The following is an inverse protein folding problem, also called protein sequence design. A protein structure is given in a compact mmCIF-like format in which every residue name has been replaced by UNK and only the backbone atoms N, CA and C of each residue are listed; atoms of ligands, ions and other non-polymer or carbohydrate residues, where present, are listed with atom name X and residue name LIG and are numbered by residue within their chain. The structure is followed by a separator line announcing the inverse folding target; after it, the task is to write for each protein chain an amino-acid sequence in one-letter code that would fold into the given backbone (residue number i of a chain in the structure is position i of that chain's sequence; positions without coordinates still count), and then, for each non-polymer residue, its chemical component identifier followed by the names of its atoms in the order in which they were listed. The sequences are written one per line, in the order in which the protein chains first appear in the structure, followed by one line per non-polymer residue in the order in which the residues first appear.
data_IF_555393095566
#
_entry.id   IF_555393095566
#
_cell.length_a   1.000
_cell.length_b   1.000
_cell.length_c   1.000
_cell.angle_alpha   90.00
_cell.angle_beta   90.00
_cell.angle_gamma   90.00
#
_symmetry.space_group_name_H-M   'P 1'
#
loop_
_entity.id
_entity.type
_entity.pdbx_description
1 polymer ?
#
# COMPACT_ATOMS: atom_id res chain seq x y z
N UNK A 1 12.48 42.63 -7.76
CA UNK A 1 12.69 41.23 -7.71
C UNK A 1 11.41 40.25 -7.18
N UNK A 2 10.75 40.00 -8.24
CA UNK A 2 9.83 38.72 -8.13
C UNK A 2 10.37 37.26 -7.63
N UNK A 3 10.00 37.55 -5.82
CA UNK A 3 10.15 36.06 -5.23
C UNK A 3 9.33 35.38 -6.20
N UNK A 4 10.23 34.63 -6.78
CA UNK A 4 9.87 33.18 -7.82
C UNK A 4 8.80 32.17 -6.56
N UNK A 5 7.22 32.13 -6.54
CA UNK A 5 7.24 31.23 -6.12
C UNK A 5 7.06 29.89 -6.10
N UNK A 6 7.35 28.76 -5.09
CA UNK A 6 7.22 27.35 -5.37
C UNK A 6 5.94 26.49 -6.23
N UNK A 7 6.00 25.77 -6.80
CA UNK A 7 4.82 25.80 -7.55
C UNK A 7 4.87 24.02 -7.63
N UNK A 8 3.41 23.37 -7.10
CA UNK A 8 3.84 21.99 -6.58
C UNK A 8 3.04 21.43 -7.39
N UNK A 9 3.35 20.62 -8.35
CA UNK A 9 2.15 19.59 -9.02
C UNK A 9 2.07 18.33 -8.74
N UNK A 10 0.92 17.79 -8.46
CA UNK A 10 0.51 16.70 -7.58
C UNK A 10 -0.66 15.89 -7.86
N UNK A 11 -0.93 14.66 -8.57
CA UNK A 11 -1.82 14.62 -8.95
C UNK A 11 -2.96 15.26 -10.01
N UNK A 12 -2.11 15.77 -10.98
CA UNK A 12 -3.00 16.76 -11.92
C UNK A 12 -3.06 18.02 -11.09
N UNK A 13 -3.50 18.24 -9.61
CA UNK A 13 -3.53 19.32 -8.86
C UNK A 13 -2.64 20.31 -9.19
N UNK A 14 -2.28 22.10 -9.42
CA UNK A 14 -1.29 22.25 -8.85
C UNK A 14 -1.37 23.53 -7.53
N UNK A 15 -0.73 23.20 -6.55
CA UNK A 15 -0.24 24.16 -5.63
C UNK A 15 0.40 24.89 -5.46
N UNK A 16 0.15 26.24 -4.93
CA UNK A 16 1.19 27.65 -4.76
C UNK A 16 1.24 27.77 -3.12
N UNK A 17 2.47 26.98 -2.30
CA UNK A 17 2.82 27.49 -1.05
C UNK A 17 3.22 29.42 -1.00
N UNK A 18 3.04 29.54 -0.37
CA UNK A 18 3.60 30.72 0.14
C UNK A 18 5.09 31.34 0.47
N UNK A 19 5.62 30.13 0.89
CA UNK A 19 7.19 30.04 1.34
C UNK A 19 8.07 28.47 1.57
N UNK A 20 8.87 28.90 1.57
CA UNK A 20 9.74 27.64 1.83
C UNK A 20 9.41 26.44 2.68
N UNK A 21 8.91 27.45 4.30
CA UNK A 21 8.76 27.07 5.43
C UNK A 21 7.15 26.51 5.35
N UNK A 22 6.29 26.79 4.93
CA UNK A 22 4.24 25.94 4.05
C UNK A 22 4.77 25.22 3.59
N UNK A 23 6.08 25.04 2.61
CA UNK A 23 6.84 23.67 1.77
C UNK A 23 6.82 23.03 2.53
N UNK A 24 7.98 23.01 3.67
CA UNK A 24 8.50 21.80 4.44
C UNK A 24 7.41 21.52 5.69
N UNK A 25 6.60 22.13 5.96
CA UNK A 25 5.47 21.72 6.89
C UNK A 25 4.56 20.27 6.14
N UNK A 26 4.46 21.18 5.11
CA UNK A 26 3.18 20.25 4.01
C UNK A 26 4.06 18.83 3.82
N UNK A 27 5.46 18.73 3.71
CA UNK A 27 6.38 17.75 3.50
C UNK A 27 6.09 16.64 4.64
N UNK A 28 6.98 17.82 5.99
CA UNK A 28 6.51 17.22 7.16
C UNK A 28 5.33 16.48 8.15
N UNK A 29 4.51 16.83 7.36
CA UNK A 29 2.71 16.33 6.99
C UNK A 29 2.39 15.23 6.52
N UNK A 30 3.61 14.90 5.64
CA UNK A 30 3.11 14.12 4.54
C UNK A 30 1.98 14.78 3.38
N UNK A 31 1.75 15.81 3.22
CA UNK A 31 0.86 15.94 2.04
C UNK A 31 1.32 16.18 0.63
N UNK A 32 2.96 16.76 0.26
CA UNK A 32 3.48 16.32 -0.79
C UNK A 32 4.33 14.99 -0.45
N UNK A 33 4.14 14.41 -1.58
CA UNK A 33 4.90 12.86 -1.97
C UNK A 33 6.35 13.33 -2.66
N UNK A 34 7.08 12.21 -2.21
CA UNK A 34 8.68 12.63 -2.56
C UNK A 34 8.60 13.17 -3.80
N UNK A 35 7.99 12.16 -4.94
CA UNK A 35 7.31 12.40 -6.40
C UNK A 35 7.11 13.46 -6.95
N UNK A 36 6.55 14.15 -5.84
CA UNK A 36 5.73 15.24 -6.39
C UNK A 36 6.57 16.16 -7.34
N UNK A 37 6.17 16.68 -8.38
CA UNK A 37 7.16 17.50 -9.12
C UNK A 37 7.01 18.79 -8.64
N UNK A 38 8.33 19.38 -8.27
CA UNK A 38 8.14 21.42 -7.43
C UNK A 38 9.21 22.05 -8.48
N UNK A 39 8.39 23.16 -8.87
CA UNK A 39 9.04 23.67 -9.44
C UNK A 39 9.89 25.05 -8.36
N UNK A 40 11.34 24.95 -8.63
CA UNK A 40 12.31 25.57 -7.74
C UNK A 40 12.63 27.18 -8.85
N UNK A 41 12.38 28.17 -8.03
CA UNK A 41 12.59 29.54 -8.56
C UNK A 41 13.50 29.95 -8.61
N UNK A 42 14.90 29.15 -7.94
CA UNK A 42 15.84 29.30 -8.59
C UNK A 42 16.74 28.84 -9.71
N UNK A 43 16.17 27.38 -9.82
CA UNK A 43 16.55 26.39 -10.70
C UNK A 43 16.13 26.84 -11.92
N UNK A 44 14.71 27.48 -12.10
CA UNK A 44 13.80 27.52 -13.12
C UNK A 44 13.38 25.78 -13.82
N UNK A 45 13.14 25.21 -13.16
CA UNK A 45 13.09 23.44 -13.64
C UNK A 45 11.98 22.82 -12.77
N UNK A 46 11.35 22.49 -12.81
CA UNK A 46 10.38 21.01 -12.39
C UNK A 46 11.57 20.35 -11.88
N UNK A 47 11.64 19.93 -10.27
CA UNK A 47 12.54 19.14 -9.63
C UNK A 47 11.19 18.00 -9.11
N UNK A 48 11.45 16.67 -8.71
CA UNK A 48 10.79 15.75 -7.77
C UNK A 48 11.11 16.30 -6.21
N UNK A 49 10.01 16.61 -6.00
CA UNK A 49 10.27 16.75 -4.17
C UNK A 49 11.80 16.33 -3.43
N UNK A 50 11.71 15.07 -3.55
CA UNK A 50 13.27 14.70 -3.19
C UNK A 50 14.54 14.86 -3.42
N UNK A 51 14.64 15.75 -4.69
CA UNK A 51 15.96 15.96 -5.35
C UNK A 51 16.10 17.63 -4.56
N UNK A 52 14.97 17.69 -3.90
CA UNK A 52 15.16 19.61 -3.16
C UNK A 52 15.90 18.99 -2.20
N UNK A 53 17.24 19.52 -1.59
CA UNK A 53 17.79 19.05 -0.06
C UNK A 53 17.16 20.18 0.92
N UNK A 54 16.36 21.04 0.55
CA UNK A 54 15.72 22.24 1.15
C UNK A 54 14.54 21.32 1.84
N UNK A 55 13.89 20.77 1.53
CA UNK A 55 12.80 20.17 1.53
C UNK A 55 13.03 19.08 2.90
N UNK A 56 14.58 18.76 3.56
CA UNK A 56 14.57 17.80 4.53
C UNK A 56 15.12 16.74 4.00
N UNK A 57 14.73 15.29 4.71
CA UNK A 57 14.45 14.16 4.68
C UNK A 57 13.03 14.08 4.34
N UNK A 58 12.51 13.54 3.64
CA UNK A 58 11.00 12.81 3.02
C UNK A 58 10.98 12.03 4.21
N UNK A 59 10.56 11.98 5.47
CA UNK A 59 10.43 10.91 6.66
C UNK A 59 10.17 9.52 6.37
N UNK A 60 10.86 8.45 6.03
CA UNK A 60 10.61 7.47 6.21
C UNK A 60 9.35 7.31 6.72
N UNK A 61 8.41 6.14 5.27
CA UNK A 61 6.86 6.00 5.63
C UNK A 61 6.75 5.45 6.64
N UNK A 62 6.31 5.71 7.61
CA UNK A 62 5.89 4.67 8.93
C UNK A 62 6.19 3.05 8.71
N UNK A 63 6.91 2.58 9.16
CA UNK A 63 7.10 1.46 8.85
C UNK A 63 6.14 0.34 8.94
N UNK A 64 4.93 0.61 9.49
CA UNK A 64 3.75 0.15 9.65
C UNK A 64 3.16 0.26 8.08
N UNK A 65 3.34 1.54 7.11
CA UNK A 65 3.09 0.69 5.57
C UNK A 65 3.49 0.16 5.06
N UNK A 66 4.90 0.02 5.11
CA UNK A 66 5.46 -0.81 4.38
C UNK A 66 5.45 -2.48 4.80
N UNK A 67 5.02 -2.50 6.28
CA UNK A 67 4.49 -3.72 6.47
C UNK A 67 3.06 -3.94 5.88
N UNK A 68 2.17 -3.19 5.76
CA UNK A 68 1.26 -3.00 5.49
C UNK A 68 1.27 -3.91 4.37
N UNK A 69 1.78 -3.00 3.44
CA UNK A 69 1.65 -3.48 1.66
C UNK A 69 2.41 -4.51 1.33
N UNK A 70 3.36 -5.29 2.72
CA UNK A 70 3.98 -6.60 2.68
C UNK A 70 2.83 -7.59 2.91
N UNK A 71 2.39 -7.18 4.33
CA UNK A 71 1.00 -8.51 4.77
C UNK A 71 0.38 -8.68 3.06
N UNK A 72 -0.05 -7.89 2.69
CA UNK A 72 -1.32 -7.37 1.77
C UNK A 72 -0.71 -8.27 0.47
N UNK A 73 0.38 -7.99 0.01
CA UNK A 73 0.78 -8.97 -1.25
C UNK A 73 0.72 -10.04 -0.63
N UNK A 74 1.28 -10.66 0.41
CA UNK A 74 1.41 -12.15 0.68
C UNK A 74 -0.07 -12.65 1.08
N UNK A 75 -1.02 -11.78 1.55
CA UNK A 75 -1.99 -11.99 1.52
C UNK A 75 -3.18 -12.61 0.43
N UNK A 76 -2.76 -11.89 -0.80
CA UNK A 76 -3.25 -11.80 -1.85
C UNK A 76 -2.69 -13.00 -2.83
N UNK A 77 -1.57 -13.35 -2.55
CA UNK A 77 -0.65 -14.13 -2.78
C UNK A 77 -1.17 -15.54 -2.49
N UNK A 78 -1.38 -15.74 -1.33
CA UNK A 78 -1.74 -16.90 -0.53
C UNK A 78 -3.24 -16.91 -0.51
N UNK A 79 -4.31 -16.05 -1.39
CA UNK A 79 -5.91 -16.83 -2.03
C UNK A 79 -5.50 -17.50 -2.93
N UNK A 80 -4.62 -16.70 -3.97
CA UNK A 80 -4.64 -16.98 -5.19
C UNK A 80 -4.13 -18.58 -5.09
N UNK A 81 -3.30 -18.43 -4.64
CA UNK A 81 -2.44 -19.97 -4.35
C UNK A 81 -3.78 -21.25 -4.02
N UNK A 82 -4.66 -20.68 -3.16
CA UNK A 82 -5.67 -21.56 -2.34
C UNK A 82 -6.61 -21.79 -3.74
N UNK A 83 -7.13 -20.92 -4.59
CA UNK A 83 -7.90 -20.86 -5.24
C UNK A 83 -7.13 -21.63 -6.67
N UNK A 84 -5.93 -21.21 -7.18
CA UNK A 84 -5.83 -22.40 -7.99
C UNK A 84 -5.49 -23.96 -7.44
N UNK A 85 -5.21 -24.15 -5.93
CA UNK A 85 -5.06 -25.62 -5.11
C UNK A 85 -6.89 -26.09 -5.11
N UNK A 86 -7.71 -25.40 -4.91
CA UNK A 86 -8.80 -25.63 -5.02
C UNK A 86 -9.56 -25.89 -6.38
N UNK A 87 -9.04 -25.27 -7.84
CA UNK A 87 -9.21 -25.66 -9.27
C UNK A 87 -8.74 -26.65 -9.36
N UNK A 88 -7.52 -27.24 -9.02
CA UNK A 88 -6.77 -28.32 -9.39
C UNK A 88 -7.60 -29.73 -8.47
N UNK A 89 -7.87 -29.64 -7.35
CA UNK A 89 -8.54 -30.65 -6.19
C UNK A 89 -10.21 -30.88 -7.39
N UNK A 90 -10.95 -29.76 -7.86
CA UNK A 90 -11.86 -30.02 -8.37
C UNK A 90 -11.77 -30.76 -9.68
N UNK A 91 -10.56 -30.78 -10.56
CA UNK A 91 -9.91 -31.29 -11.66
C UNK A 91 -9.48 -33.03 -11.74
N UNK A 92 -8.87 -33.27 -10.50
CA UNK A 92 -8.12 -34.11 -10.20
C UNK A 92 -9.55 -35.10 -8.77
N UNK A 93 -10.23 -34.70 -8.74
CA UNK A 93 -11.41 -34.86 -7.41
C UNK A 93 -10.60 -35.94 -6.73
N UNK A 94 -11.16 -36.92 -6.19
CA UNK A 94 -10.69 -37.32 -4.67
C UNK A 94 -9.12 -38.29 -5.12
N UNK A 95 -8.50 -38.73 -5.65
CA UNK A 95 -7.19 -38.79 -6.30
C UNK A 95 -6.69 -37.77 -5.67
N UNK A 96 -6.21 -37.06 -5.40
CA UNK A 96 -5.70 -35.29 -4.86
C UNK A 96 -5.64 -35.96 -3.25
N UNK A 97 -5.68 -36.67 -2.57
CA UNK A 97 -5.36 -37.11 -1.46
C UNK A 97 -4.57 -35.96 -0.50
N UNK A 98 -3.05 -35.73 -1.12
CA UNK A 98 -2.31 -34.77 -0.87
C UNK A 98 -2.39 -33.42 -0.62
N UNK A 99 -3.63 -33.23 -1.48
CA UNK A 99 -4.33 -31.82 -1.42
C UNK A 99 -4.55 -31.20 -0.07
N UNK A 100 -5.49 -32.44 0.32
CA UNK A 100 -6.17 -31.75 1.90
C UNK A 100 -5.39 -30.69 2.83
N UNK A 101 -4.14 -31.59 3.03
CA UNK A 101 -3.22 -30.90 4.13
C UNK A 101 -2.96 -29.33 3.55
N UNK A 102 -2.64 -29.32 2.34
CA UNK A 102 -1.96 -28.27 1.74
C UNK A 102 -2.97 -26.94 1.66
N UNK A 103 -4.46 -27.27 1.59
CA UNK A 103 -5.58 -26.42 2.24
C UNK A 103 -5.68 -26.02 3.33
N UNK A 104 -5.38 -27.20 4.58
CA UNK A 104 -5.46 -26.61 5.77
C UNK A 104 -4.41 -25.32 6.01
N UNK A 105 -3.30 -26.25 5.11
CA UNK A 105 -2.44 -25.01 5.17
C UNK A 105 -2.46 -23.87 5.20
N UNK A 106 -2.67 -23.46 3.80
CA UNK A 106 -3.03 -22.20 3.11
C UNK A 106 -4.24 -21.64 3.86
N UNK A 107 -5.40 -21.77 4.76
CA UNK A 107 -6.26 -21.53 5.89
C UNK A 107 -5.85 -21.06 7.13
N UNK A 108 -4.67 -21.47 7.22
CA UNK A 108 -4.18 -21.22 8.17
C UNK A 108 -3.28 -19.67 8.58
N UNK A 109 -2.15 -20.31 7.28
CA UNK A 109 -1.58 -18.85 6.93
C UNK A 109 -2.40 -17.63 6.23
N UNK A 110 -3.99 -17.55 5.78
CA UNK A 110 -4.49 -16.68 5.68
C UNK A 110 -5.28 -16.22 6.61
N UNK A 111 -5.84 -16.82 7.37
CA UNK A 111 -6.35 -16.40 9.14
C UNK A 111 -5.23 -15.60 9.58
N UNK A 112 -4.04 -16.14 9.48
CA UNK A 112 -2.66 -15.51 10.58
C UNK A 112 -2.77 -13.88 9.67
N UNK A 113 -2.38 -13.79 8.16
CA UNK A 113 -2.31 -12.72 7.53
C UNK A 113 -3.63 -11.59 7.73
N UNK A 114 -4.46 -12.00 7.93
CA UNK A 114 -5.75 -11.19 7.82
C UNK A 114 -5.83 -10.45 9.01
N UNK A 115 -5.79 -11.85 10.36
CA UNK A 115 -5.73 -11.06 11.67
C UNK A 115 -4.26 -9.73 11.73
N UNK A 116 -3.42 -10.21 11.37
CA UNK A 116 -2.11 -9.10 11.20
C UNK A 116 -2.64 -7.88 10.60
N UNK A 117 -3.49 -7.94 9.34
CA UNK A 117 -3.54 -6.55 8.27
C UNK A 117 -4.44 -6.16 9.17
N UNK A 118 -5.46 -6.97 9.76
CA UNK A 118 -6.51 -6.22 10.64
C UNK A 118 -6.38 -5.41 11.65
N UNK A 119 -5.02 -5.87 12.18
CA UNK A 119 -4.72 -5.26 13.41
C UNK A 119 -3.98 -4.02 13.16
N UNK A 120 -3.23 -4.08 12.22
CA UNK A 120 -2.17 -2.82 11.54
C UNK A 120 -3.20 -1.93 10.97
N UNK A 121 -4.70 -2.14 10.65
CA UNK A 121 -5.31 -1.05 10.38
C UNK A 121 -6.13 -0.56 11.22
N UNK A 122 -6.33 -0.89 12.70
CA UNK A 122 -6.97 -0.60 13.62
C UNK A 122 -8.23 -0.95 13.87
N UNK A 123 -8.75 -2.18 13.71
CA UNK A 123 -9.42 -2.49 13.40
C UNK A 123 -10.14 -2.88 14.59
N UNK A 124 -11.33 -2.69 15.68
CA UNK A 124 -11.91 -3.29 16.65
C UNK A 124 -11.43 -4.23 16.86
N UNK A 125 -12.04 -5.36 16.14
CA UNK A 125 -12.35 -6.87 16.29
C UNK A 125 -11.14 -7.76 15.21
N UNK A 126 -10.29 -7.91 15.27
CA UNK A 126 -9.39 -8.41 14.01
C UNK A 126 -9.67 -10.31 14.05
N UNK A 127 -10.29 -10.39 15.41
CA UNK A 127 -11.00 -11.95 15.36
C UNK A 127 -12.13 -12.27 14.49
N UNK A 128 -12.85 -11.25 14.48
CA UNK A 128 -14.26 -11.54 13.54
C UNK A 128 -14.01 -11.19 11.99
N UNK A 129 -12.68 -10.61 11.70
CA UNK A 129 -11.61 -10.27 10.20
C UNK A 129 -10.98 -12.25 10.35
N UNK A 130 -10.51 -12.78 10.79
CA UNK A 130 -9.99 -13.80 10.85
C UNK A 130 -11.22 -14.94 10.70
N UNK A 131 -12.19 -15.07 11.40
CA UNK A 131 -13.67 -15.72 11.23
C UNK A 131 -14.13 -15.65 9.87
N UNK A 132 -14.57 -14.03 9.47
CA UNK A 132 -15.20 -14.10 8.37
C UNK A 132 -14.33 -15.03 7.27
N UNK A 133 -12.99 -15.22 6.95
CA UNK A 133 -12.05 -15.83 6.12
C UNK A 133 -12.38 -17.00 5.18
N UNK A 134 -13.18 -17.98 6.78
CA UNK A 134 -13.37 -19.28 6.94
C UNK A 134 -14.69 -19.77 5.88
N UNK A 135 -15.13 -18.81 5.69
CA UNK A 135 -16.12 -18.75 4.41
C UNK A 135 -15.86 -18.29 3.04
N UNK A 136 -15.62 -19.15 1.86
CA UNK A 136 -14.94 -18.91 0.89
C UNK A 136 -15.53 -17.67 0.29
N UNK A 137 -17.10 -17.04 -0.46
CA UNK A 137 -17.29 -16.27 -0.29
C UNK A 137 -17.32 -15.25 0.39
N UNK A 138 -17.13 -14.76 1.86
CA UNK A 138 -16.99 -14.19 2.22
C UNK A 138 -15.59 -13.55 1.97
N UNK A 139 -14.42 -14.54 2.10
CA UNK A 139 -13.11 -14.36 2.08
C UNK A 139 -12.96 -13.50 0.63
N UNK A 140 -13.41 -13.51 -0.25
CA UNK A 140 -13.25 -12.59 -1.34
C UNK A 140 -14.00 -11.16 -1.51
N UNK A 141 -15.16 -11.29 -0.52
CA UNK A 141 -15.54 -9.79 -0.23
C UNK A 141 -14.74 -8.97 0.51
N UNK A 142 -14.17 -9.84 1.76
CA UNK A 142 -13.05 -9.00 2.78
C UNK A 142 -11.87 -8.59 2.02
N UNK A 143 -11.16 -9.13 1.09
CA UNK A 143 -10.14 -9.34 0.12
C UNK A 143 -10.38 -8.25 -0.95
N UNK A 144 -11.43 -8.02 -1.22
CA UNK A 144 -11.46 -6.61 -2.09
C UNK A 144 -11.88 -5.24 -1.10
N UNK A 145 -12.34 -5.56 0.43
CA UNK A 145 -12.89 -4.72 1.02
C UNK A 145 -11.02 -4.29 1.76
N UNK A 146 -10.79 -4.94 1.99
CA UNK A 146 -8.86 -4.64 2.90
C UNK A 146 -8.32 -4.21 1.50
N UNK A 147 -8.20 -4.76 0.06
CA UNK A 147 -7.57 -3.80 -1.00
C UNK A 147 -8.02 -2.74 -1.35
N UNK A 148 -9.18 -2.16 -1.24
CA UNK A 148 -10.15 -0.99 -1.02
C UNK A 148 -9.44 0.15 -0.48
N UNK A 149 -9.73 -0.44 0.67
CA UNK A 149 -8.61 0.73 1.83
C UNK A 149 -7.39 0.54 1.97
N UNK A 150 -6.42 -0.58 1.49
CA UNK A 150 -4.87 -0.72 1.55
C UNK A 150 -4.20 0.04 0.45
N UNK A 151 -5.47 0.01 -0.54
CA UNK A 151 -4.99 1.16 -2.10
C UNK A 151 -5.37 2.90 -1.46
N UNK A 152 -6.46 2.96 -0.66
CA UNK A 152 -6.46 3.88 -0.59
C UNK A 152 -5.82 4.61 0.42
N UNK A 153 -4.77 3.77 1.61
CA UNK A 153 -4.22 4.16 2.80
C UNK A 153 -2.77 4.43 1.64
N UNK A 154 -2.03 3.77 0.79
CA UNK A 154 -1.26 3.79 0.26
C UNK A 154 -0.85 4.87 -1.05
N UNK A 155 -2.31 5.27 -1.54
CA UNK A 155 -2.33 6.25 -2.05
C UNK A 155 -2.23 7.71 -1.84
N UNK A 156 -2.63 7.45 -0.14
CA UNK A 156 -2.80 9.13 1.33
C UNK A 156 -1.19 9.37 1.30
N UNK A 157 -0.51 8.23 0.57
CA UNK A 157 1.37 8.15 0.73
C UNK A 157 2.12 8.22 -0.32
N UNK A 158 1.00 7.80 -1.64
CA UNK A 158 1.94 8.59 -2.84
C UNK A 158 2.16 7.01 -3.46
N UNK A 159 1.81 6.18 -2.76
CA UNK A 159 2.41 5.05 -3.18
C UNK A 159 1.86 4.38 -4.26
N UNK A 160 2.28 4.05 -5.54
CA UNK A 160 1.75 3.78 -7.01
C UNK A 160 1.28 2.23 -6.44
N UNK A 161 0.15 2.59 -7.11
CA UNK A 161 -0.54 1.01 -6.34
C UNK A 161 -0.97 0.37 -8.27
N UNK A 162 -0.32 -0.54 -8.25
CA UNK A 162 -0.61 -1.49 -9.05
C UNK A 162 -1.98 -2.43 -9.26
N UNK A 163 -2.64 -3.23 -10.06
CA UNK A 163 -3.48 -3.96 -10.07
C UNK A 163 -2.97 -5.36 -9.29
N UNK A 164 -1.74 -5.34 -8.63
CA UNK A 164 -1.21 -6.51 -7.71
C UNK A 164 -1.29 -6.19 -6.70
N UNK A 165 -1.67 -4.66 -6.47
CA UNK A 165 -0.85 -3.73 -4.96
C UNK A 165 0.14 -3.13 -5.04
N UNK A 166 0.74 -2.54 -4.29
CA UNK A 166 1.85 -1.64 -4.25
C UNK A 166 2.82 -2.10 -4.70
N UNK A 167 3.48 -1.01 -5.47
CA UNK A 167 4.56 -1.93 -6.39
C UNK A 167 5.61 -1.19 -5.28
N UNK A 168 6.56 -1.89 -4.60
CA UNK A 168 7.38 -1.46 -3.86
C UNK A 168 8.60 -1.70 -5.04
N UNK A 169 9.06 -0.80 -5.50
CA UNK A 169 10.10 -0.08 -6.39
C UNK A 169 11.19 0.19 -5.50
N UNK A 170 12.54 -0.68 -5.78
CA UNK A 170 13.73 -0.87 -5.38
C UNK A 170 13.84 0.59 -4.70
N UNK A 171 13.62 1.62 -5.86
CA UNK A 171 13.79 3.23 -5.48
C UNK A 171 13.74 3.55 -4.11
N UNK A 172 12.98 2.87 -3.11
CA UNK A 172 12.52 4.06 -1.88
C UNK A 172 13.17 2.67 -0.93
N UNK A 173 14.28 1.29 -1.34
CA UNK A 173 14.88 1.31 -0.33
C UNK A 173 16.74 1.57 -0.52
N UNK A 174 16.95 2.83 -1.36
CA UNK A 174 18.43 3.47 -1.57
C UNK A 174 18.04 4.89 -0.66
#
# INVERSE_FOLDING_TARGET
MHDGDFIIQQGGAEFRPRDLQTLRLWVSEGRILPESLVFHPHHCEWLPARALPELGSFGNPPQTIVDLATNYRKLVLSVGAQLGVSLVFWILGPAAILVVPSLGATVIAIAYYAFHTARALGSPSPALWSAAMLVPCINLLVLAMLSSNATEACRKYGIPVGFLGPEITDSARR
#
